data_IF_186922627485
#
_entry.id   IF_186922627485
#
_cell.length_a   1.000
_cell.length_b   1.000
_cell.length_c   1.000
_cell.angle_alpha   90.00
_cell.angle_beta   90.00
_cell.angle_gamma   90.00
#
_symmetry.space_group_name_H-M   'P 1'
#
loop_
_entity.id
_entity.type
_entity.pdbx_description
1 polymer ?
#
# COMPACT_ATOMS: atom_id res chain seq x y z
N UNK A 1 -55.87 -31.79 -2.82
CA UNK A 1 -55.02 -30.97 -4.11
C UNK A 1 -54.20 -29.83 -3.85
N UNK A 2 -52.85 -29.93 -2.39
CA UNK A 2 -52.35 -28.48 -2.40
C UNK A 2 -50.87 -28.75 -1.84
N UNK A 3 -50.01 -29.37 -2.71
CA UNK A 3 -48.02 -29.57 -1.96
C UNK A 3 -47.46 -29.49 -3.11
N UNK A 4 -47.73 -28.43 -3.99
CA UNK A 4 -47.41 -28.26 -5.19
C UNK A 4 -46.94 -26.47 -5.29
N UNK A 5 -47.15 -26.04 -4.77
CA UNK A 5 -47.04 -24.52 -4.49
C UNK A 5 -46.16 -24.04 -3.73
N UNK A 6 -46.21 -24.72 -2.39
CA UNK A 6 -45.12 -23.86 -1.70
C UNK A 6 -43.76 -24.01 -1.58
N UNK A 7 -43.14 -25.22 -2.51
CA UNK A 7 -41.69 -25.46 -2.68
C UNK A 7 -41.02 -24.29 -3.92
N UNK A 8 -42.16 -23.88 -5.41
CA UNK A 8 -41.76 -23.07 -5.55
C UNK A 8 -40.87 -20.94 -5.02
N UNK A 9 -41.96 -21.03 -4.17
CA UNK A 9 -41.76 -19.85 -3.41
C UNK A 9 -40.72 -20.01 -2.45
N UNK A 10 -40.10 -20.95 -2.00
CA UNK A 10 -38.99 -20.94 -1.43
C UNK A 10 -37.94 -20.57 -2.08
N UNK A 11 -37.38 -21.25 -3.54
CA UNK A 11 -36.25 -21.31 -4.15
C UNK A 11 -36.67 -19.96 -5.04
N UNK A 12 -37.64 -19.35 -5.43
CA UNK A 12 -37.22 -18.08 -5.78
C UNK A 12 -37.38 -17.03 -4.66
N UNK A 13 -37.09 -16.88 -3.84
CA UNK A 13 -37.07 -16.08 -2.53
C UNK A 13 -35.29 -15.98 -2.19
N UNK A 14 -34.66 -17.06 -2.63
CA UNK A 14 -33.22 -17.31 -2.23
C UNK A 14 -32.52 -16.92 -3.85
N UNK A 15 -32.53 -16.13 -5.04
CA UNK A 15 -32.52 -15.66 -6.13
C UNK A 15 -32.27 -14.13 -5.67
N UNK A 16 -33.50 -13.49 -5.38
CA UNK A 16 -33.27 -12.18 -4.48
C UNK A 16 -32.58 -11.74 -3.85
N UNK A 17 -31.49 -11.63 -3.65
CA UNK A 17 -30.48 -10.99 -3.25
C UNK A 17 -28.88 -10.99 -3.72
N UNK A 18 -28.77 -10.19 -3.80
CA UNK A 18 -26.58 -10.20 -4.26
C UNK A 18 -26.06 -10.55 -3.03
N UNK A 19 -26.32 -11.67 -2.24
CA UNK A 19 -25.43 -11.84 -1.22
C UNK A 19 -24.80 -13.15 -1.32
N UNK A 20 -24.16 -13.83 -2.13
CA UNK A 20 -23.08 -14.94 -2.21
C UNK A 20 -21.84 -14.27 -3.01
N UNK A 21 -21.47 -12.96 -3.02
CA UNK A 21 -20.61 -12.25 -3.54
C UNK A 21 -19.52 -11.73 -2.37
N UNK A 22 -19.85 -11.68 -1.13
CA UNK A 22 -19.14 -11.12 0.11
C UNK A 22 -18.90 -12.47 1.04
N UNK A 23 -19.10 -13.43 0.62
CA UNK A 23 -18.52 -14.79 1.35
C UNK A 23 -17.79 -15.46 0.85
N UNK A 24 -17.01 -15.19 -0.56
CA UNK A 24 -16.11 -15.05 -1.15
C UNK A 24 -14.85 -14.74 -1.64
N UNK A 25 -14.91 -13.09 -1.05
CA UNK A 25 -13.53 -12.16 -1.31
C UNK A 25 -12.99 -12.77 -0.17
N UNK A 26 -11.77 -13.31 -0.14
CA UNK A 26 -10.45 -13.87 0.47
C UNK A 26 -10.24 -11.83 1.58
N UNK A 27 -10.70 -11.76 2.86
CA UNK A 27 -10.41 -10.98 3.53
C UNK A 27 -8.76 -10.03 3.14
N UNK A 28 -8.91 -9.08 2.54
CA UNK A 28 -7.36 -8.34 2.48
C UNK A 28 -6.59 -8.48 3.36
N UNK A 29 -5.46 -8.51 2.82
CA UNK A 29 -3.73 -8.61 3.77
C UNK A 29 -3.97 -7.18 4.65
N UNK A 30 -4.77 -6.19 3.91
CA UNK A 30 -4.96 -4.91 4.59
C UNK A 30 -6.01 -5.14 5.96
N UNK A 31 -6.80 -5.65 5.42
CA UNK A 31 -7.72 -5.52 6.55
C UNK A 31 -7.16 -6.06 7.91
N UNK A 32 -6.20 -7.47 7.44
CA UNK A 32 -5.76 -7.84 8.33
C UNK A 32 -4.97 -6.96 9.38
N UNK A 33 -3.94 -6.46 8.77
CA UNK A 33 -3.20 -5.45 9.12
C UNK A 33 -3.31 -4.77 10.27
N UNK A 34 -5.11 -3.87 9.68
CA UNK A 34 -5.10 -2.65 10.39
C UNK A 34 -5.89 -3.59 11.62
N UNK A 35 -6.48 -4.62 11.50
CA UNK A 35 -6.65 -5.26 12.88
C UNK A 35 -5.39 -5.66 13.65
N UNK A 36 -4.63 -5.87 13.34
CA UNK A 36 -2.79 -6.22 13.96
C UNK A 36 -2.39 -5.13 14.38
N UNK A 37 -2.87 -3.65 14.02
CA UNK A 37 -2.53 -2.48 14.20
C UNK A 37 -3.34 -2.12 15.36
N UNK A 38 -4.38 -2.12 15.36
CA UNK A 38 -5.45 -2.17 16.57
C UNK A 38 -5.14 -3.01 17.73
N UNK A 39 -5.09 -4.55 17.80
CA UNK A 39 -4.80 -5.65 18.82
C UNK A 39 -3.10 -5.30 19.76
N UNK A 40 -2.13 -4.44 18.81
CA UNK A 40 -1.05 -4.13 19.47
C UNK A 40 -0.99 -3.55 21.18
N UNK A 41 0.04 -3.87 21.56
CA UNK A 41 0.51 -3.46 22.94
C UNK A 41 0.20 -2.14 23.56
N UNK A 42 0.59 -1.30 22.25
CA UNK A 42 1.01 0.05 22.01
C UNK A 42 -0.63 0.65 22.46
N UNK A 43 -1.53 0.12 22.52
CA UNK A 43 -3.28 0.54 22.96
C UNK A 43 -3.48 1.64 21.79
N UNK A 44 -3.42 1.18 20.60
CA UNK A 44 -3.73 2.56 19.54
C UNK A 44 -3.08 3.25 19.05
N UNK A 45 -1.62 3.41 19.50
CA UNK A 45 -0.53 4.16 19.41
C UNK A 45 0.01 4.24 17.98
N UNK A 46 -0.29 3.12 17.39
CA UNK A 46 0.11 2.92 16.11
C UNK A 46 -0.66 3.89 15.10
N UNK A 47 -1.93 4.38 15.34
CA UNK A 47 -2.65 5.27 14.13
C UNK A 47 -2.71 6.03 14.44
N UNK A 48 -2.39 7.12 13.15
CA UNK A 48 -1.63 8.83 13.18
C UNK A 48 -2.86 9.19 12.08
N UNK A 49 -3.57 10.45 13.17
CA UNK A 49 -4.84 10.87 12.12
C UNK A 49 -4.31 11.94 11.07
N UNK A 50 -3.58 12.04 11.19
CA UNK A 50 -3.09 12.99 9.81
C UNK A 50 -2.69 11.85 8.77
N UNK A 51 -2.48 10.70 8.81
CA UNK A 51 -2.01 9.97 7.63
C UNK A 51 -3.50 9.35 7.57
N UNK A 52 -3.50 8.91 5.88
CA UNK A 52 -4.31 8.09 5.18
C UNK A 52 -4.54 6.54 6.06
N UNK A 53 -5.46 6.09 6.19
CA UNK A 53 -5.21 4.16 6.01
C UNK A 53 -4.26 4.04 5.13
N UNK A 54 -4.39 4.29 3.92
CA UNK A 54 -2.62 3.12 3.19
C UNK A 54 -1.87 4.14 3.82
N UNK A 55 -1.20 4.63 4.05
CA UNK A 55 -0.24 5.58 4.49
C UNK A 55 0.11 5.34 6.25
N UNK A 56 -0.80 4.57 6.97
CA UNK A 56 -0.42 4.25 8.24
C UNK A 56 -0.78 2.69 8.31
N UNK A 57 -0.76 2.35 7.23
CA UNK A 57 -0.24 0.34 6.88
C UNK A 57 0.69 0.07 6.53
N UNK A 58 1.49 1.10 5.57
CA UNK A 58 2.74 1.39 4.82
C UNK A 58 3.49 2.05 6.12
N UNK A 59 3.39 2.79 7.20
CA UNK A 59 4.56 3.25 8.19
C UNK A 59 4.61 1.97 9.26
N UNK A 60 3.35 1.04 9.56
CA UNK A 60 3.10 -0.10 10.55
C UNK A 60 4.41 -0.73 9.54
N UNK A 61 4.26 -1.00 8.47
CA UNK A 61 5.04 -2.31 7.84
C UNK A 61 6.49 -1.49 8.24
N UNK A 62 6.68 -0.53 7.63
CA UNK A 62 7.94 0.75 7.49
C UNK A 62 8.88 -0.02 9.07
N UNK A 63 7.64 0.32 10.25
CA UNK A 63 8.17 0.25 11.51
C UNK A 63 8.75 -1.15 11.90
N UNK A 64 8.13 -2.00 11.36
CA UNK A 64 8.15 -3.41 11.46
C UNK A 64 9.59 -4.24 10.98
N UNK A 65 10.13 -2.99 9.88
CA UNK A 65 10.90 -3.88 9.23
C UNK A 65 12.36 -2.60 9.68
N UNK A 66 12.19 -1.70 10.56
CA UNK A 66 13.16 -0.78 11.30
C UNK A 66 13.47 -1.47 12.46
N UNK A 67 12.45 -2.22 13.46
CA UNK A 67 12.34 -2.49 14.08
C UNK A 67 11.69 -1.17 15.41
N UNK A 68 11.23 -0.28 14.71
CA UNK A 68 11.28 0.64 15.73
C UNK A 68 9.40 0.69 16.05
N UNK A 69 9.14 1.57 17.11
CA UNK A 69 7.71 1.56 17.03
C UNK A 69 7.34 2.95 16.44
N UNK A 70 6.06 3.21 15.51
CA UNK A 70 5.81 4.22 15.24
C UNK A 70 5.92 5.63 16.18
N UNK A 71 5.63 5.59 17.18
CA UNK A 71 6.10 6.63 17.83
C UNK A 71 7.16 7.11 17.81
N UNK A 72 8.72 6.14 18.23
CA UNK A 72 9.85 6.42 17.74
C UNK A 72 10.08 6.97 16.50
N UNK A 73 9.81 6.66 15.55
CA UNK A 73 9.63 6.94 13.69
C UNK A 73 9.70 8.64 13.94
N UNK A 74 8.35 8.75 14.27
CA UNK A 74 7.52 9.94 14.78
C UNK A 74 8.95 10.84 15.19
N UNK A 75 9.11 10.37 16.63
CA UNK A 75 10.34 10.94 16.85
C UNK A 75 11.59 11.88 16.51
N UNK A 76 11.81 10.03 15.94
CA UNK A 76 12.83 10.42 14.95
C UNK A 76 12.91 11.50 13.81
N UNK A 77 11.80 11.87 13.07
CA UNK A 77 11.56 12.66 12.09
C UNK A 77 11.98 13.52 12.54
N UNK A 78 10.79 13.94 13.53
CA UNK A 78 10.38 15.37 14.10
C UNK A 78 11.91 16.02 14.82
N UNK A 79 12.57 15.39 15.19
CA UNK A 79 14.75 15.24 15.58
C UNK A 79 15.18 16.00 13.97
N UNK A 80 15.28 14.90 13.20
CA UNK A 80 16.16 14.80 12.02
C UNK A 80 15.18 15.79 10.99
N UNK A 81 14.27 16.09 10.21
CA UNK A 81 13.53 17.16 9.92
C UNK A 81 14.07 18.35 10.08
N UNK A 82 13.92 18.90 9.04
CA UNK A 82 13.61 20.39 9.23
C UNK A 82 12.63 21.02 8.93
N UNK A 83 12.80 22.38 9.95
CA UNK A 83 11.00 22.75 10.14
C UNK A 83 9.89 23.00 9.00
N UNK A 84 10.38 22.72 7.74
CA UNK A 84 9.90 23.38 6.20
C UNK A 84 8.88 21.44 6.11
N UNK A 85 9.71 21.21 6.54
CA UNK A 85 9.51 19.40 6.59
C UNK A 85 8.23 19.22 6.98
N UNK A 86 8.51 19.56 8.38
CA UNK A 86 7.33 19.19 9.69
C UNK A 86 5.96 20.09 9.43
N UNK A 87 6.15 21.18 8.66
CA UNK A 87 4.83 22.22 8.22
C UNK A 87 3.45 20.86 7.92
N UNK A 88 2.69 21.11 8.72
CA UNK A 88 1.49 20.39 8.95
C UNK A 88 0.60 19.94 7.54
N UNK A 89 1.00 21.33 6.27
CA UNK A 89 0.29 20.87 5.25
C UNK A 89 1.53 19.86 4.30
N UNK A 90 2.75 19.53 4.80
CA UNK A 90 3.31 18.52 4.23
C UNK A 90 3.95 17.55 4.86
N UNK A 91 3.30 17.34 6.18
CA UNK A 91 3.81 16.74 7.24
C UNK A 91 3.31 14.59 7.05
N UNK A 92 1.86 14.48 6.26
CA UNK A 92 1.87 13.20 5.69
C UNK A 92 2.78 13.00 4.95
N UNK A 93 3.15 13.36 3.57
CA UNK A 93 4.00 13.29 2.74
C UNK A 93 5.11 12.87 3.33
N UNK A 94 5.94 14.12 3.98
CA UNK A 94 7.27 13.77 4.31
C UNK A 94 7.44 12.65 5.45
N UNK A 95 6.64 12.38 6.29
CA UNK A 95 6.86 11.61 7.06
C UNK A 95 6.68 9.82 6.26
N UNK A 96 5.58 10.29 5.69
CA UNK A 96 6.17 8.56 5.03
C UNK A 96 6.46 8.34 4.25
N UNK A 97 7.41 9.34 3.35
CA UNK A 97 8.33 9.39 2.83
C UNK A 97 9.82 9.04 3.48
N UNK A 98 9.87 9.58 4.57
CA UNK A 98 11.02 9.35 5.70
C UNK A 98 10.58 8.18 6.15
N UNK A 99 10.22 7.37 6.55
CA UNK A 99 9.57 5.59 6.72
C UNK A 99 9.43 5.02 5.46
N UNK A 100 9.33 5.16 4.41
CA UNK A 100 9.32 4.65 3.43
C UNK A 100 10.93 4.60 2.90
N UNK A 101 11.65 5.42 2.76
CA UNK A 101 12.80 5.86 2.61
C UNK A 101 14.33 5.09 3.81
N UNK A 102 13.97 4.84 4.26
CA UNK A 102 14.62 4.37 6.19
C UNK A 102 14.24 2.88 6.08
N UNK A 103 13.39 2.39 5.47
CA UNK A 103 12.89 0.73 5.19
C UNK A 103 13.09 0.44 3.97
N UNK A 104 13.14 0.99 3.04
CA UNK A 104 13.61 0.55 1.59
C UNK A 104 15.33 0.19 1.64
N UNK A 105 16.42 1.17 2.48
CA UNK A 105 17.60 1.50 2.90
C UNK A 105 17.81 0.18 3.37
N UNK A 106 17.22 0.41 4.29
CA UNK A 106 17.13 -1.35 5.84
C UNK A 106 17.03 -2.85 4.60
N UNK A 107 15.96 -2.66 3.47
CA UNK A 107 15.17 -4.33 2.62
C UNK A 107 16.33 -4.34 2.03
N UNK A 108 17.17 -3.44 1.24
CA UNK A 108 17.84 -3.63 0.04
C UNK A 108 19.23 -4.25 0.40
N UNK A 109 19.62 -3.95 1.71
CA UNK A 109 20.59 -5.05 2.35
C UNK A 109 20.80 -6.17 1.91
N UNK A 110 19.55 -6.74 2.33
CA UNK A 110 19.17 -8.67 2.30
C UNK A 110 19.49 -9.26 0.59
N UNK A 111 20.35 -9.90 0.88
CA UNK A 111 20.57 -10.78 -0.20
C UNK A 111 19.26 -11.14 -1.23
N UNK A 112 18.92 -11.18 -2.25
CA UNK A 112 17.56 -11.32 -3.14
C UNK A 112 16.56 -11.12 -2.48
N UNK A 113 16.43 -9.87 -2.25
CA UNK A 113 15.27 -8.84 -1.52
C UNK A 113 14.16 -8.55 -2.95
N UNK A 114 14.62 -8.74 -3.98
CA UNK A 114 13.68 -8.84 -5.20
C UNK A 114 12.91 -10.02 -5.35
N UNK A 115 13.45 -10.96 -4.91
CA UNK A 115 12.72 -12.91 -5.19
C UNK A 115 11.56 -12.33 -4.02
N UNK A 116 11.57 -11.48 -2.73
CA UNK A 116 10.49 -11.59 -1.81
C UNK A 116 8.95 -10.91 -2.67
N UNK A 117 8.33 -11.80 -2.70
CA UNK A 117 7.09 -10.77 -2.74
C UNK A 117 6.36 -9.99 -2.03
N UNK A 118 6.66 -10.05 -0.49
CA UNK A 118 6.62 -9.14 0.32
C UNK A 118 7.18 -7.65 0.01
N UNK A 119 8.75 -7.70 -0.36
CA UNK A 119 9.09 -6.59 -0.56
C UNK A 119 8.44 -6.06 -1.64
N UNK A 120 8.37 -6.61 -2.89
CA UNK A 120 7.73 -5.98 -4.01
C UNK A 120 6.55 -5.43 -3.66
N UNK A 121 5.60 -6.34 -2.94
CA UNK A 121 4.22 -5.42 -2.82
C UNK A 121 4.43 -4.81 -1.79
N UNK A 122 5.49 -4.32 -0.71
CA UNK A 122 5.49 -3.16 -0.11
C UNK A 122 6.11 -2.11 -0.57
N UNK A 123 6.38 -2.08 -1.64
CA UNK A 123 7.39 -1.17 -2.67
C UNK A 123 6.28 -0.37 -3.55
N UNK A 124 5.20 -1.29 -4.27
CA UNK A 124 3.91 -1.04 -4.57
C UNK A 124 3.14 -0.30 -4.03
N UNK A 125 3.10 -0.74 -2.94
CA UNK A 125 2.33 -0.11 -1.63
C UNK A 125 2.20 1.68 -0.93
N UNK A 126 3.49 1.37 -0.78
CA UNK A 126 4.62 3.00 -0.84
C UNK A 126 4.27 4.09 -1.67
N UNK A 127 4.07 3.49 -3.06
CA UNK A 127 3.41 4.42 -4.04
C UNK A 127 2.51 4.89 -3.93
N UNK A 128 1.20 3.83 -3.69
CA UNK A 128 -0.26 4.04 -3.53
C UNK A 128 -0.36 4.94 -2.63
N UNK A 129 0.20 4.40 -1.17
CA UNK A 129 0.43 5.43 0.09
C UNK A 129 0.81 6.74 -0.44
N UNK A 130 1.43 7.25 -1.19
CA UNK A 130 2.19 8.77 -1.64
C UNK A 130 1.15 9.22 -1.90
N UNK A 131 0.25 8.60 -3.20
CA UNK A 131 -0.43 9.40 -3.73
C UNK A 131 -1.72 10.01 -2.75
N UNK A 132 -1.75 9.44 -1.94
CA UNK A 132 -3.28 9.72 -0.81
C UNK A 132 -2.42 9.34 0.36
N UNK A 133 -1.61 10.67 0.71
CA UNK A 133 -0.83 10.52 2.13
C UNK A 133 -1.43 10.93 3.49
N UNK A 134 -2.40 11.71 2.85
CA UNK A 134 -3.52 12.83 4.31
C UNK A 134 -4.79 11.81 4.52
N UNK A 135 -5.07 11.81 5.50
CA UNK A 135 -6.57 11.58 5.60
C UNK A 135 -7.59 12.40 5.79
N UNK A 136 -7.73 13.51 4.85
CA UNK A 136 -8.61 14.84 4.41
C UNK A 136 -9.22 14.29 2.97
N UNK A 137 -8.48 13.25 2.16
CA UNK A 137 -8.23 13.01 1.24
C UNK A 137 -9.40 11.86 0.56
N UNK A 138 -10.66 11.90 1.02
CA UNK A 138 -11.48 10.55 0.57
C UNK A 138 -11.56 10.82 -0.72
N UNK A 139 -12.17 10.06 -1.72
CA UNK A 139 -12.02 8.25 -1.47
C UNK A 139 -10.32 7.98 -1.43
N UNK A 140 -10.11 7.30 -0.45
CA UNK A 140 -8.81 6.07 -0.87
C UNK A 140 -9.01 5.07 -1.19
N UNK A 141 -7.87 4.58 -1.93
CA UNK A 141 -7.99 3.06 -2.64
C UNK A 141 -8.08 2.22 -1.32
N UNK A 142 -8.83 1.05 -2.08
CA UNK A 142 -8.72 -0.47 -0.75
C UNK A 142 -7.04 -0.58 -1.63
N UNK A 143 -6.13 -1.41 -0.28
CA UNK A 143 -4.84 -1.38 -1.04
C UNK A 143 -5.27 -3.10 -1.59
N UNK A 144 -5.85 -3.44 -2.52
CA UNK A 144 -6.01 -4.55 -3.06
C UNK A 144 -5.19 -4.98 -4.76
N UNK A 145 -5.66 -5.59 -5.45
CA UNK A 145 -4.61 -5.95 -6.66
C UNK A 145 -5.71 -5.43 -7.74
N UNK A 146 -6.21 -4.25 -7.53
CA UNK A 146 -6.83 -3.23 -8.48
C UNK A 146 -6.67 -1.84 -8.41
N UNK A 147 -5.31 -1.73 -7.36
CA UNK A 147 -5.11 -0.41 -6.99
C UNK A 147 -3.94 0.13 -8.18
N UNK A 148 -3.80 1.28 -8.27
CA UNK A 148 -3.20 1.61 -10.14
C UNK A 148 -2.31 2.66 -8.85
N UNK A 149 -0.59 3.23 -9.33
CA UNK A 149 -0.17 4.18 -9.03
C UNK A 149 0.47 5.08 -10.10
N UNK A 150 0.39 5.89 -10.60
CA UNK A 150 0.53 7.43 -11.57
C UNK A 150 2.05 7.16 -11.27
N UNK A 151 2.57 8.24 -12.50
CA UNK A 151 4.31 8.56 -12.32
C UNK A 151 4.68 8.84 -11.15
N UNK A 152 3.95 9.97 -10.79
CA UNK A 152 4.51 10.69 -9.85
C UNK A 152 5.28 10.24 -8.40
N UNK A 153 4.12 9.30 -8.23
CA UNK A 153 4.40 8.09 -7.10
C UNK A 153 5.68 7.20 -7.16
N UNK A 154 5.71 6.73 -8.72
CA UNK A 154 6.42 5.81 -9.55
C UNK A 154 8.04 6.36 -8.92
N UNK A 155 8.27 7.37 -9.96
CA UNK A 155 9.41 8.38 -9.89
C UNK A 155 9.82 8.79 -8.88
N UNK A 156 9.07 9.14 -7.50
CA UNK A 156 9.39 8.78 -6.07
C UNK A 156 9.98 8.26 -5.66
N UNK A 157 9.52 7.35 -5.54
CA UNK A 157 9.67 6.03 -4.84
C UNK A 157 10.55 4.70 -5.55
N UNK A 158 10.21 4.57 -6.71
CA UNK A 158 11.37 3.43 -7.47
C UNK A 158 12.63 3.69 -6.94
N UNK A 159 13.53 4.72 -7.44
CA UNK A 159 14.47 5.72 -7.34
C UNK A 159 15.25 5.00 -6.05
N UNK A 160 14.37 4.86 -4.99
CA UNK A 160 14.95 5.09 -3.83
C UNK A 160 15.79 3.33 -3.74
N UNK A 161 15.30 2.21 -4.89
CA UNK A 161 15.23 1.05 -5.11
C UNK A 161 16.58 0.93 -6.14
N UNK A 162 17.63 0.92 -6.54
CA UNK A 162 18.84 1.64 -7.16
C UNK A 162 18.33 0.80 -8.94
N UNK A 163 18.09 -0.70 -8.37
CA UNK A 163 18.22 -1.84 -9.24
C UNK A 163 16.50 -1.46 -9.91
N UNK A 164 15.74 -0.66 -9.49
CA UNK A 164 14.53 -0.55 -10.02
C UNK A 164 14.08 0.21 -10.91
N UNK A 165 14.92 1.57 -10.06
CA UNK A 165 14.71 2.84 -11.78
C UNK A 165 16.05 3.77 -11.57
N UNK A 166 16.05 4.61 -12.05
CA UNK A 166 17.13 6.08 -11.22
C UNK A 166 15.93 7.23 -11.95
N UNK A 167 16.78 8.45 -11.10
CA UNK A 167 15.98 9.58 -11.60
C UNK A 167 15.60 10.20 -13.23
N UNK A 168 16.77 9.60 -13.61
CA UNK A 168 16.88 9.92 -15.14
C UNK A 168 16.18 8.78 -16.07
N UNK A 169 15.94 7.72 -15.92
CA UNK A 169 15.02 6.73 -16.61
C UNK A 169 13.66 6.37 -16.07
N UNK A 170 13.32 7.13 -14.61
CA UNK A 170 11.66 6.35 -14.07
C UNK A 170 10.78 6.70 -14.96
N UNK A 171 10.74 7.58 -15.75
CA UNK A 171 9.46 8.46 -16.17
C UNK A 171 9.44 6.93 -17.99
N UNK A 172 10.66 6.54 -18.53
CA UNK A 172 10.53 5.57 -19.35
C UNK A 172 10.20 4.30 -18.81
N UNK A 173 10.32 3.79 -17.66
CA UNK A 173 10.20 2.84 -17.18
C UNK A 173 9.08 2.62 -17.03
N UNK A 174 8.01 4.07 -16.32
CA UNK A 174 7.14 3.79 -16.05
C UNK A 174 6.06 4.01 -17.02
N UNK A 175 5.95 4.69 -18.42
CA UNK A 175 5.62 4.63 -19.78
C UNK A 175 5.92 2.80 -20.34
N UNK A 176 6.48 2.08 -20.23
CA UNK A 176 6.56 0.79 -20.86
C UNK A 176 5.62 0.14 -19.64
N UNK A 177 6.04 0.34 -18.23
CA UNK A 177 4.95 -1.01 -18.28
C UNK A 177 3.40 -0.19 -17.11
N UNK A 178 2.89 0.99 -16.88
CA UNK A 178 1.92 1.58 -17.02
C UNK A 178 1.35 1.13 -17.89
N UNK A 179 1.05 1.04 -19.41
CA UNK A 179 0.85 0.82 -21.22
C UNK A 179 -0.84 0.31 -20.85
N UNK A 180 -1.48 1.61 -20.35
CA UNK A 180 -2.97 1.57 -20.23
C UNK A 180 -3.17 2.54 -20.48
N UNK A 181 -4.84 2.21 -21.18
CA UNK A 181 -5.36 3.41 -21.79
C UNK A 181 -5.40 4.78 -20.86
N UNK A 182 -5.07 4.56 -19.38
CA UNK A 182 -5.48 5.62 -18.06
C UNK A 182 -3.96 6.24 -17.63
N UNK A 183 -2.47 5.69 -18.48
CA UNK A 183 -1.39 5.94 -18.26
C UNK A 183 -1.16 5.58 -16.26
N UNK A 184 -1.79 4.46 -16.08
CA UNK A 184 -1.65 3.88 -14.57
C UNK A 184 -1.09 2.52 -14.64
N UNK A 185 -0.14 2.44 -13.79
CA UNK A 185 0.49 1.22 -13.32
C UNK A 185 -0.13 0.01 -11.92
N UNK A 186 -0.22 -1.20 -12.53
CA UNK A 186 -0.76 -1.95 -11.90
C UNK A 186 0.15 -2.92 -11.29
N UNK A 187 -0.32 -3.22 -10.33
CA UNK A 187 0.73 -4.55 -9.36
C UNK A 187 1.48 -5.22 -10.28
N UNK A 188 0.51 -5.98 -11.26
CA UNK A 188 0.96 -6.87 -11.41
C UNK A 188 1.58 -6.58 -13.03
N UNK A 189 1.59 -5.86 -13.39
CA UNK A 189 3.04 -5.58 -14.17
C UNK A 189 4.23 -5.00 -13.59
N UNK A 190 3.77 -4.30 -12.12
CA UNK A 190 5.14 -4.04 -11.52
C UNK A 190 6.05 -5.25 -10.96
N UNK A 191 5.00 -6.21 -10.50
CA UNK A 191 5.36 -7.16 -9.76
C UNK A 191 6.76 -8.42 -10.94
N UNK A 192 5.86 -8.39 -12.29
CA UNK A 192 6.48 -9.10 -13.34
C UNK A 192 7.72 -8.36 -13.71
N UNK A 193 7.99 -6.94 -13.41
CA UNK A 193 8.88 -6.10 -14.45
C UNK A 193 10.14 -6.48 -12.77
N UNK A 194 9.72 -6.57 -11.69
CA UNK A 194 11.05 -6.42 -10.52
C UNK A 194 11.12 -8.47 -10.50
N UNK A 195 10.70 -9.32 -10.97
CA UNK A 195 11.19 -10.74 -11.05
C UNK A 195 11.79 -11.10 -12.22
N UNK A 196 11.40 -9.78 -13.32
CA UNK A 196 12.54 -10.07 -14.19
C UNK A 196 13.93 -9.47 -14.36
N UNK A 197 13.46 -7.85 -13.41
CA UNK A 197 15.17 -8.10 -12.97
C UNK A 197 15.70 -8.58 -12.17
N UNK A 198 15.19 -9.37 -11.33
CA UNK A 198 16.20 -10.35 -10.67
C UNK A 198 16.83 -11.35 -11.10
N UNK A 199 16.32 -11.93 -12.38
CA UNK A 199 16.89 -12.79 -13.11
C UNK A 199 18.54 -12.33 -13.94
N UNK A 200 18.71 -11.09 -13.70
CA UNK A 200 19.97 -10.32 -14.80
C UNK A 200 20.91 -9.76 -13.29
#
# INVERSE_FOLDING_TARGET
MAMVSRTRDILEGLVKDGSFKWLSKRRSAFEEEIEEMGRSPSGGKNWLPELSPPANVVVYRCSKILGLSMCQLRENFDAEASDLLKHKSNFARNFLEYCCFMALAQSIQVTGYLDDNKFRRLTFDMMVAWEFPEAAGEPFPHMDDDATVGIEAFSRIAPAVPVIANVVVSDKIFEVLAASPNNRLHFSAYDKFLVRLERY
#
